data_IF_328247653762
#
_entry.id   IF_328247653762
#
_cell.length_a   1.000
_cell.length_b   1.000
_cell.length_c   1.000
_cell.angle_alpha   90.00
_cell.angle_beta   90.00
_cell.angle_gamma   90.00
#
_symmetry.space_group_name_H-M   'P 1'
#
loop_
_entity.id
_entity.type
_entity.pdbx_description
1 polymer ?
#
# COMPACT_ATOMS: atom_id res chain seq x y z
N UNK A 1 1.09 0.86 -37.42
CA UNK A 1 1.68 1.00 -36.99
C UNK A 1 1.90 0.34 -35.33
N UNK A 2 2.56 -0.56 -35.26
CA UNK A 2 3.21 -1.60 -34.40
C UNK A 2 3.60 -1.26 -33.39
N UNK A 3 3.57 -1.29 -32.12
CA UNK A 3 4.00 -0.43 -31.09
C UNK A 3 4.10 -1.55 -30.15
N UNK A 4 5.61 -1.63 -30.13
CA UNK A 4 6.28 -2.95 -29.39
C UNK A 4 6.04 -2.39 -27.84
N UNK A 5 5.53 -3.45 -26.92
CA UNK A 5 5.48 -3.30 -25.24
C UNK A 5 6.38 -4.27 -24.85
N UNK A 6 7.06 -3.37 -24.09
CA UNK A 6 8.29 -4.14 -23.46
C UNK A 6 7.36 -4.23 -21.73
N UNK A 7 7.22 -5.22 -21.08
CA UNK A 7 7.49 -5.49 -19.97
C UNK A 7 7.87 -6.11 -19.15
N UNK A 8 9.07 -5.45 -18.34
CA UNK A 8 9.79 -5.38 -17.31
C UNK A 8 9.56 -5.85 -16.04
N UNK A 9 9.64 -7.26 -15.12
CA UNK A 9 9.54 -7.22 -13.71
C UNK A 9 10.44 -6.78 -13.25
N UNK A 10 10.66 -6.06 -12.17
CA UNK A 10 11.87 -5.27 -10.95
C UNK A 10 11.28 -6.85 -9.65
N UNK A 11 12.09 -7.94 -10.06
CA UNK A 11 11.97 -8.57 -9.20
C UNK A 11 12.50 -7.41 -7.80
N UNK A 12 11.53 -6.73 -6.78
CA UNK A 12 12.29 -6.13 -5.57
C UNK A 12 12.37 -7.44 -4.34
N UNK A 13 13.46 -7.63 -3.96
CA UNK A 13 13.85 -8.29 -2.81
C UNK A 13 12.31 -8.28 -1.82
N UNK A 14 11.16 -8.70 -1.87
CA UNK A 14 10.39 -8.30 -0.78
C UNK A 14 11.37 -9.08 0.47
N UNK A 15 12.08 -8.32 1.19
CA UNK A 15 11.94 -8.66 2.60
C UNK A 15 10.56 -8.98 3.31
N UNK A 16 10.47 -10.74 3.90
CA UNK A 16 9.13 -10.81 4.46
C UNK A 16 9.30 -9.46 5.36
N UNK A 17 8.06 -9.20 6.05
CA UNK A 17 7.57 -8.59 7.26
C UNK A 17 8.23 -9.16 8.34
N UNK A 18 8.76 -8.62 9.22
CA UNK A 18 8.98 -9.16 10.75
C UNK A 18 7.79 -9.31 11.26
N UNK A 19 6.65 -10.44 11.02
CA UNK A 19 5.44 -10.94 12.41
C UNK A 19 5.85 -11.60 13.82
N UNK A 20 5.05 -11.20 14.56
CA UNK A 20 5.27 -12.06 15.52
C UNK A 20 4.50 -13.05 15.19
N UNK A 21 4.69 -13.88 16.43
CA UNK A 21 4.28 -15.38 16.47
C UNK A 21 2.68 -15.84 16.04
N UNK A 22 2.08 -15.05 15.84
CA UNK A 22 0.66 -15.25 15.82
C UNK A 22 0.59 -14.73 14.26
N UNK A 23 1.09 -14.17 13.69
CA UNK A 23 1.33 -13.89 11.88
C UNK A 23 0.81 -12.43 11.96
N UNK A 24 1.16 -11.14 13.03
CA UNK A 24 0.79 -10.21 13.00
C UNK A 24 1.50 -9.60 12.64
N UNK A 25 1.54 -8.12 11.56
CA UNK A 25 3.00 -7.21 11.17
C UNK A 25 3.00 -6.16 12.34
N UNK A 26 4.21 -5.94 12.39
CA UNK A 26 4.46 -4.75 13.55
C UNK A 26 3.66 -3.41 13.16
N UNK A 27 2.83 -2.81 14.34
CA UNK A 27 1.60 -1.88 14.19
C UNK A 27 2.65 -0.66 13.63
N UNK A 28 1.39 -0.02 12.72
CA UNK A 28 2.23 1.78 12.21
C UNK A 28 0.97 2.54 12.44
N UNK A 29 1.76 3.51 13.04
CA UNK A 29 0.52 4.66 14.01
C UNK A 29 0.41 5.45 12.41
N UNK A 30 -1.03 6.04 12.96
CA UNK A 30 -1.38 6.84 11.43
C UNK A 30 -2.18 7.81 12.39
N UNK A 31 -2.14 9.06 12.05
CA UNK A 31 -2.70 10.25 12.33
C UNK A 31 -4.23 10.32 11.15
N UNK A 32 -5.69 10.68 11.95
CA UNK A 32 -6.45 10.37 11.58
C UNK A 32 -7.34 11.48 11.62
N UNK A 33 -8.21 12.09 11.52
CA UNK A 33 -9.63 12.85 11.51
C UNK A 33 -10.61 12.49 11.40
N UNK A 34 -11.86 12.66 11.45
CA UNK A 34 -13.20 12.91 11.75
C UNK A 34 -13.45 12.78 10.00
N UNK A 35 -13.79 11.95 9.25
CA UNK A 35 -14.26 11.64 7.98
C UNK A 35 -12.73 11.06 7.09
N UNK A 36 -11.79 10.74 7.52
CA UNK A 36 -10.72 10.60 7.33
C UNK A 36 -10.60 9.32 6.29
N UNK A 37 -10.53 8.78 5.88
CA UNK A 37 -9.66 7.36 5.17
C UNK A 37 -9.01 6.33 4.50
N UNK A 38 -8.37 5.52 4.74
CA UNK A 38 -7.48 5.35 4.65
C UNK A 38 -7.68 3.77 3.91
N UNK A 39 -6.57 2.99 3.48
CA UNK A 39 -6.90 1.93 2.91
C UNK A 39 -5.88 1.27 3.66
N UNK A 40 -6.23 0.00 3.66
CA UNK A 40 -5.18 -1.04 4.83
C UNK A 40 -5.13 -2.22 4.06
N UNK A 41 -4.05 -2.76 3.42
CA UNK A 41 -4.30 -4.13 2.23
C UNK A 41 -5.50 -4.21 1.45
N UNK A 42 -6.25 -4.24 1.80
CA UNK A 42 -7.69 -4.81 1.02
C UNK A 42 -9.15 -4.05 1.25
N UNK A 43 -8.90 -3.81 2.80
CA UNK A 43 -9.87 -3.08 3.38
C UNK A 43 -9.75 -1.51 3.93
N UNK A 44 -10.46 -0.64 3.84
CA UNK A 44 -11.19 0.80 3.69
C UNK A 44 -11.53 1.06 4.88
N UNK A 45 -10.67 1.66 6.05
CA UNK A 45 -10.83 2.22 6.75
C UNK A 45 -11.38 3.46 6.98
N UNK A 46 -12.58 3.69 7.36
CA UNK A 46 -12.85 5.09 7.48
C UNK A 46 -13.68 5.56 9.15
N UNK A 47 -12.60 6.84 9.58
CA UNK A 47 -13.28 7.29 10.89
C UNK A 47 -14.72 8.05 10.70
N UNK A 48 -15.72 7.58 11.17
CA UNK A 48 -17.02 8.22 10.86
C UNK A 48 -17.39 9.52 11.80
N UNK A 49 -16.96 8.85 13.29
CA UNK A 49 -17.70 9.72 13.94
C UNK A 49 -16.47 9.57 15.76
N UNK A 50 -16.50 10.47 16.29
CA UNK A 50 -15.93 9.75 18.01
C UNK A 50 -17.11 10.51 18.83
N UNK A 51 -17.21 9.75 19.97
CA UNK A 51 -18.47 9.98 20.88
C UNK A 51 -17.77 9.56 22.18
N UNK A 52 -18.31 10.01 23.56
CA UNK A 52 -18.04 10.06 24.75
C UNK A 52 -18.83 8.74 24.97
N UNK A 53 -18.22 8.19 25.90
CA UNK A 53 -18.79 6.97 26.50
C UNK A 53 -19.83 7.24 27.71
N UNK A 54 -21.44 7.42 27.37
CA UNK A 54 -21.53 7.76 29.05
C UNK A 54 -22.00 6.20 30.09
N UNK A 55 -22.15 7.02 31.30
CA UNK A 55 -22.28 6.09 32.32
C UNK A 55 -23.24 4.90 32.41
N UNK A 56 -24.10 4.79 31.72
CA UNK A 56 -25.31 3.64 31.45
C UNK A 56 -24.27 2.77 30.93
N UNK A 57 -23.68 3.13 29.78
CA UNK A 57 -22.70 2.17 28.72
C UNK A 57 -21.45 1.70 29.25
N UNK A 58 -20.72 2.18 30.37
CA UNK A 58 -19.68 1.38 30.86
C UNK A 58 -19.85 0.50 31.73
N UNK A 59 -20.60 0.07 31.95
CA UNK A 59 -20.78 -1.62 32.84
C UNK A 59 -20.45 -2.34 31.78
N UNK A 60 -21.60 -2.26 30.48
CA UNK A 60 -21.36 -2.96 29.55
C UNK A 60 -19.95 -3.54 28.51
N UNK A 61 -19.75 -2.18 28.42
CA UNK A 61 -17.97 -2.52 28.15
C UNK A 61 -16.66 -2.65 29.26
N UNK A 62 -16.89 -2.84 30.12
CA UNK A 62 -15.82 -3.48 31.23
C UNK A 62 -15.76 -2.48 32.07
N UNK A 63 -16.27 -0.83 31.92
CA UNK A 63 -15.06 0.23 32.38
C UNK A 63 -15.84 0.29 33.84
N UNK A 64 -15.11 1.30 34.54
CA UNK A 64 -15.62 1.86 35.92
C UNK A 64 -15.91 3.30 35.40
N UNK A 65 -17.17 3.35 36.89
CA UNK A 65 -17.42 4.50 36.48
C UNK A 65 -16.41 5.81 36.50
N UNK A 66 -15.61 6.19 36.94
CA UNK A 66 -14.64 6.95 37.07
C UNK A 66 -13.25 7.09 35.65
N UNK A 67 -13.89 6.34 35.20
CA UNK A 67 -13.07 6.08 33.40
C UNK A 67 -13.45 7.06 32.14
N UNK A 68 -12.67 7.77 32.08
CA UNK A 68 -13.39 8.65 30.54
C UNK A 68 -12.88 7.62 29.84
N UNK A 69 -14.02 7.67 28.98
CA UNK A 69 -14.09 6.54 27.27
C UNK A 69 -14.39 7.61 26.42
N UNK A 70 -13.73 7.20 25.10
CA UNK A 70 -14.00 8.01 23.89
C UNK A 70 -14.02 6.72 22.63
N UNK A 71 -15.10 6.72 22.11
CA UNK A 71 -15.09 5.58 21.07
C UNK A 71 -14.67 6.30 19.97
N UNK A 72 -14.20 5.94 18.98
CA UNK A 72 -14.08 5.77 18.01
C UNK A 72 -15.13 5.19 17.03
N UNK A 73 -16.10 5.34 16.38
CA UNK A 73 -16.90 4.59 15.46
C UNK A 73 -16.03 4.77 14.16
N UNK A 74 -15.32 3.73 13.72
CA UNK A 74 -14.64 3.12 12.63
C UNK A 74 -15.52 2.16 11.37
N UNK A 75 -15.62 2.41 10.35
CA UNK A 75 -16.01 1.54 9.64
C UNK A 75 -15.03 0.73 8.95
N UNK A 76 -15.22 -0.62 8.33
CA UNK A 76 -14.36 -1.44 8.16
C UNK A 76 -14.87 -1.60 6.60
N UNK A 77 -14.79 -1.60 5.51
CA UNK A 77 -14.99 -2.28 4.69
C UNK A 77 -14.42 -2.63 3.53
N UNK A 78 -14.53 -3.92 2.95
CA UNK A 78 -13.83 -4.64 2.11
C UNK A 78 -14.81 -5.01 0.81
N UNK A 79 -14.26 -5.87 -0.52
CA UNK A 79 -15.53 -5.84 -1.29
C UNK A 79 -16.19 -7.13 -1.00
N UNK A 80 -16.53 -8.07 0.06
CA UNK A 80 -16.96 -8.62 0.26
C UNK A 80 -17.71 -8.78 1.51
N UNK A 81 -17.33 -7.82 2.32
CA UNK A 81 -17.71 -7.71 4.04
C UNK A 81 -17.71 -6.09 4.20
N UNK A 82 -18.52 -5.51 5.21
CA UNK A 82 -18.45 -4.04 6.03
C UNK A 82 -19.02 -4.21 7.23
N UNK A 83 -18.28 -3.80 8.21
CA UNK A 83 -18.37 -3.88 9.70
C UNK A 83 -18.27 -2.75 9.92
N UNK A 84 -18.65 -2.09 11.26
CA UNK A 84 -18.39 -0.97 12.29
C UNK A 84 -18.09 -1.93 13.55
N UNK A 85 -17.07 -1.03 13.82
CA UNK A 85 -16.04 -1.42 15.26
C UNK A 85 -16.01 -0.03 15.76
N UNK A 86 -16.10 -0.31 17.41
CA UNK A 86 -15.75 0.88 18.32
C UNK A 86 -14.90 1.20 18.64
N UNK A 87 -13.43 0.89 18.71
CA UNK A 87 -12.13 0.85 19.85
C UNK A 87 -12.55 2.45 20.82
N UNK A 88 -11.68 1.84 21.80
CA UNK A 88 -11.98 2.89 23.17
C UNK A 88 -10.68 3.37 22.86
N UNK A 89 -10.56 4.95 23.47
CA UNK A 89 -9.84 5.72 24.10
C UNK A 89 -9.85 5.51 25.77
N UNK A 90 -9.16 5.15 26.65
CA UNK A 90 -9.80 5.17 27.77
C UNK A 90 -8.71 5.72 28.25
N UNK A 91 -9.31 6.20 29.84
CA UNK A 91 -7.94 7.28 30.64
C UNK A 91 -8.66 6.69 32.04
N UNK A 92 -7.99 6.40 32.88
CA UNK A 92 -8.22 5.87 34.37
C UNK A 92 -7.29 6.60 35.22
N UNK A 93 -7.90 7.51 36.35
CA UNK A 93 -6.49 8.42 36.99
C UNK A 93 -5.13 9.11 36.41
N UNK A 94 -5.42 9.38 35.42
CA UNK A 94 -4.58 10.22 33.91
C UNK A 94 -3.66 8.82 33.36
N UNK A 95 -3.79 7.90 33.55
CA UNK A 95 -3.20 7.43 32.81
C UNK A 95 -4.39 6.63 31.38
N UNK A 96 -3.45 6.78 30.62
CA UNK A 96 -4.10 5.85 29.05
C UNK A 96 -4.12 4.12 29.40
N UNK A 97 -5.52 3.66 29.48
CA UNK A 97 -5.31 2.51 29.02
C UNK A 97 -5.60 1.89 27.66
N UNK A 98 -4.80 0.83 27.61
CA UNK A 98 -4.16 0.53 26.00
C UNK A 98 -5.83 -0.81 26.00
N UNK A 99 -6.37 -0.09 25.08
CA UNK A 99 -7.56 -1.07 24.35
C UNK A 99 -7.38 -1.54 22.78
N UNK A 100 -7.07 -2.62 22.98
CA UNK A 100 -6.74 -3.20 21.72
C UNK A 100 -8.07 -3.87 21.23
N UNK A 101 -8.71 -3.46 20.09
CA UNK A 101 -10.09 -4.09 19.33
C UNK A 101 -9.28 -4.82 17.98
N UNK A 102 -9.98 -6.24 17.99
CA UNK A 102 -9.25 -7.06 16.66
C UNK A 102 -10.77 -7.51 16.33
N UNK A 103 -10.49 -7.21 14.77
CA UNK A 103 -11.47 -7.14 13.55
C UNK A 103 -10.73 -8.69 12.84
N UNK A 104 -10.91 -10.09 12.96
CA UNK A 104 -10.39 -10.94 12.82
C UNK A 104 -11.23 -11.06 10.98
N UNK A 105 -12.29 -10.91 10.85
CA UNK A 105 -12.89 -11.41 9.68
C UNK A 105 -11.95 -10.68 8.38
N UNK A 106 -11.24 -9.21 9.29
CA UNK A 106 -10.48 -8.19 7.99
C UNK A 106 -9.15 -8.46 8.44
N UNK A 107 -8.52 -9.07 9.55
CA UNK A 107 -7.58 -9.35 9.63
C UNK A 107 -6.48 -8.01 9.75
N UNK A 108 -7.28 -7.06 10.89
CA UNK A 108 -6.26 -5.99 11.42
C UNK A 108 -7.09 -6.04 12.78
N UNK A 109 -6.01 -5.27 13.18
CA UNK A 109 -6.14 -4.41 15.16
C UNK A 109 -5.87 -3.47 14.81
N UNK A 110 -6.93 -2.73 15.74
CA UNK A 110 -6.62 -1.21 15.80
C UNK A 110 -6.12 -0.59 17.36
N UNK A 111 -5.66 0.26 18.00
CA UNK A 111 -5.58 0.57 19.26
C UNK A 111 -5.50 2.32 18.91
N UNK A 112 -6.34 2.96 19.82
CA UNK A 112 -5.55 4.18 19.82
C UNK A 112 -4.72 4.77 20.74
N UNK A 113 -3.81 5.58 20.71
CA UNK A 113 -2.95 5.90 21.07
C UNK A 113 -3.15 6.99 21.65
N UNK A 114 -3.49 8.14 21.28
CA UNK A 114 -3.89 9.30 21.63
C UNK A 114 -5.13 10.08 20.53
N UNK A 115 -5.95 10.88 21.68
CA UNK A 115 -6.79 11.62 21.14
C UNK A 115 -6.65 13.15 21.49
N UNK A 116 -7.12 14.01 20.54
CA UNK A 116 -6.96 15.37 20.50
C UNK A 116 -8.29 15.84 20.43
N UNK A 117 -9.24 16.31 21.42
CA UNK A 117 -10.39 16.80 21.43
C UNK A 117 -10.42 18.18 20.58
N UNK A 118 -9.55 19.20 20.67
CA UNK A 118 -9.44 20.43 19.72
C UNK A 118 -9.52 20.34 18.16
N UNK A 119 -8.92 19.56 17.64
CA UNK A 119 -8.82 18.58 16.21
C UNK A 119 -9.45 17.89 15.78
N UNK A 120 -10.13 17.37 16.79
CA UNK A 120 -10.97 15.86 16.59
C UNK A 120 -10.16 14.77 15.49
N UNK A 121 -8.63 15.13 16.26
CA UNK A 121 -7.60 14.30 15.72
C UNK A 121 -6.91 13.01 16.46
N UNK A 122 -7.11 11.75 15.86
CA UNK A 122 -6.81 10.66 16.13
C UNK A 122 -5.31 9.49 16.32
N UNK A 123 -4.95 9.33 16.69
CA UNK A 123 -3.60 8.46 16.78
C UNK A 123 -4.16 7.26 16.90
N UNK A 124 -3.93 6.50 15.63
CA UNK A 124 -4.43 4.93 15.87
C UNK A 124 -3.10 4.35 15.30
N UNK A 125 -2.78 3.11 16.04
CA UNK A 125 -2.07 2.20 15.84
C UNK A 125 -2.27 0.36 15.24
N UNK A 126 -2.52 0.34 13.87
CA UNK A 126 -3.06 -0.55 13.38
C UNK A 126 -1.98 -1.80 12.82
N UNK A 127 -2.56 -2.71 13.12
CA UNK A 127 -1.58 -4.06 12.56
C UNK A 127 -2.67 -5.00 11.78
N UNK A 128 -1.66 -5.38 10.69
CA UNK A 128 -2.40 -6.18 9.44
C UNK A 128 -1.84 -8.08 9.90
N UNK A 129 -2.69 -8.51 9.79
CA UNK A 129 -2.20 -10.24 9.63
C UNK A 129 -1.75 -10.48 8.43
N UNK A 130 -1.31 -11.26 8.72
CA UNK A 130 -0.26 -12.34 7.06
C UNK A 130 -1.10 -12.28 5.72
N UNK A 131 -2.20 -12.99 6.57
CA UNK A 131 -3.39 -13.77 5.56
C UNK A 131 -3.96 -12.69 4.72
N UNK A 132 -4.19 -11.55 5.53
CA UNK A 132 -4.42 -9.97 4.37
C UNK A 132 -3.64 -9.82 3.32
N UNK A 133 -2.54 -9.58 3.55
CA UNK A 133 -1.74 -9.31 2.64
C UNK A 133 -1.25 -10.25 1.41
N UNK A 134 -1.81 -9.60 0.32
CA UNK A 134 -1.42 -10.16 -0.94
C UNK A 134 0.21 -9.37 -1.91
N UNK A 135 0.55 -10.51 -2.17
CA UNK A 135 2.10 -9.91 -2.93
C UNK A 135 1.68 -9.04 -4.52
N UNK A 136 1.85 -8.20 -4.45
CA UNK A 136 1.94 -7.74 -5.54
C UNK A 136 3.52 -7.62 -6.17
N UNK A 137 3.32 -7.94 -7.91
CA UNK A 137 4.31 -7.72 -8.38
C UNK A 137 4.03 -5.95 -9.06
N UNK A 138 4.85 -5.41 -8.86
CA UNK A 138 5.29 -3.86 -10.06
C UNK A 138 5.26 -4.73 -10.92
N UNK A 139 4.64 -4.27 -12.48
CA UNK A 139 5.38 -4.07 -13.75
C UNK A 139 5.70 -3.15 -14.02
N UNK A 140 6.78 -2.48 -14.45
CA UNK A 140 6.45 -1.10 -15.14
C UNK A 140 6.78 -1.55 -17.03
N UNK A 141 5.28 -1.45 -17.23
CA UNK A 141 5.35 -1.34 -19.19
C UNK A 141 6.20 -0.02 -19.26
N UNK A 142 7.12 -0.46 -20.39
CA UNK A 142 7.83 0.88 -21.07
C UNK A 142 7.42 0.45 -22.68
N UNK A 143 6.49 1.61 -23.16
CA UNK A 143 6.46 1.45 -24.63
C UNK A 143 7.50 2.69 -25.44
N UNK A 144 8.10 1.49 -26.34
CA UNK A 144 8.83 2.06 -27.21
C UNK A 144 8.06 2.75 -28.71
N UNK A 145 7.79 4.11 -28.48
CA UNK A 145 7.59 4.00 -29.97
C UNK A 145 8.92 4.25 -30.94
N UNK A 146 8.50 4.06 -32.17
CA UNK A 146 9.58 4.06 -33.73
C UNK A 146 10.56 2.90 -33.40
N UNK A 147 10.46 2.14 -32.67
CA UNK A 147 11.50 0.89 -32.45
C UNK A 147 11.92 0.33 -33.92
N UNK A 148 10.83 0.24 -34.70
CA UNK A 148 10.98 -0.02 -35.77
C UNK A 148 11.92 1.31 -36.87
N UNK A 149 11.86 2.09 -36.63
CA UNK A 149 12.72 2.86 -36.91
C UNK A 149 13.92 2.82 -36.99
N UNK A 150 14.14 2.37 -35.76
CA UNK A 150 16.29 2.50 -35.48
C UNK A 150 16.44 0.98 -36.81
N UNK A 151 15.73 0.22 -36.23
CA UNK A 151 15.96 -1.30 -37.32
C UNK A 151 16.36 -0.95 -38.77
N UNK A 152 15.44 -0.35 -38.89
CA UNK A 152 15.43 0.10 -40.68
C UNK A 152 16.98 1.07 -40.77
N UNK A 153 17.35 1.95 -39.71
CA UNK A 153 18.27 3.13 -39.46
C UNK A 153 19.74 2.28 -39.77
N UNK A 154 19.89 0.74 -39.16
CA UNK A 154 20.74 -0.20 -38.83
C UNK A 154 20.78 -1.06 -39.85
N UNK A 155 19.57 -1.12 -40.64
CA UNK A 155 19.58 -2.12 -41.78
C UNK A 155 20.45 -1.07 -43.26
N UNK A 156 20.03 -0.02 -43.26
CA UNK A 156 20.66 1.11 -44.20
C UNK A 156 22.21 0.95 -44.04
N UNK A 157 22.85 1.55 -42.81
CA UNK A 157 23.94 1.68 -42.43
C UNK A 157 24.59 0.22 -42.67
N UNK A 158 24.19 -0.77 -42.59
CA UNK A 158 24.85 -2.85 -42.86
C UNK A 158 24.97 -2.32 -44.87
N UNK A 159 24.04 -1.76 -45.32
CA UNK A 159 23.67 -1.75 -46.59
C UNK A 159 25.04 -0.89 -47.13
N UNK A 160 25.00 0.49 -46.75
CA UNK A 160 25.79 1.43 -47.00
C UNK A 160 27.35 1.19 -47.03
N UNK A 161 27.69 0.34 -45.63
CA UNK A 161 28.51 -0.11 -45.52
C UNK A 161 29.15 -1.37 -46.59
N UNK A 162 28.18 -2.39 -46.67
CA UNK A 162 28.62 -2.96 -47.89
C UNK A 162 28.73 -2.64 -48.79
N UNK A 163 28.26 -2.15 -49.54
CA UNK A 163 28.28 -1.34 -50.62
C UNK A 163 30.01 -0.55 -51.01
N UNK A 164 30.25 0.06 -49.65
CA UNK A 164 31.37 0.73 -49.69
C UNK A 164 32.46 -0.58 -49.98
N UNK A 165 32.33 -0.95 -49.56
CA UNK A 165 33.76 -2.54 -49.32
C UNK A 165 33.47 -3.32 -50.68
N UNK A 166 32.37 -3.25 -51.24
CA UNK A 166 32.51 -4.20 -52.37
C UNK A 166 32.75 -3.09 -53.75
N UNK A 167 32.88 -1.67 -53.54
CA UNK A 167 33.36 -0.79 -54.75
C UNK A 167 34.48 -0.34 -54.26
N UNK A 168 35.17 -0.77 -53.18
CA UNK A 168 36.78 -0.40 -52.79
C UNK A 168 37.49 -1.94 -53.61
N UNK A 169 36.47 -3.14 -53.35
CA UNK A 169 37.33 -4.52 -53.81
C UNK A 169 37.25 -4.04 -55.30
N UNK A 170 36.40 -4.03 -55.93
CA UNK A 170 36.30 -4.25 -57.34
C UNK A 170 36.98 -3.13 -58.02
N UNK A 171 37.27 -2.13 -57.46
CA UNK A 171 38.82 -0.71 -57.91
C UNK A 171 40.03 -1.53 -57.66
N UNK A 172 39.93 -2.17 -56.69
CA UNK A 172 41.67 -2.86 -56.53
C UNK A 172 41.65 -3.89 -57.67
N UNK A 173 40.54 -4.68 -58.00
CA UNK A 173 40.93 -5.67 -59.08
C UNK A 173 41.12 -5.18 -60.59
N UNK A 174 40.68 -3.83 -60.99
CA UNK A 174 41.34 -3.12 -62.08
C UNK A 174 42.29 -2.44 -62.12
N UNK A 175 43.22 -1.98 -60.63
CA UNK A 175 44.49 -1.71 -60.95
C UNK A 175 45.79 -2.91 -61.14
N UNK A 176 45.09 -4.22 -60.87
CA UNK A 176 45.91 -5.33 -60.99
C UNK A 176 46.54 -6.07 -62.45
N UNK A 177 45.53 -5.68 -63.19
CA UNK A 177 45.38 -5.52 -64.62
C UNK A 177 45.93 -4.79 -65.90
#
# INVERSE_FOLDING_TARGET
LHRDLYTHIKWGRVTPPETDENGWMGGRTHTMQVGDSMLIGHTLLSVDSLRAINESEKPERGLLSKDLAVAACVQLKNKTLQSKIEPLYIVRDSLVIPDLFEAEDFGIKVRIESFNPQDETLEMTIWEHISVRRDFVVMQAVLFPLINVLWIGCILMAIGSGMAVFARWTRDKKTTS
#
